data_IF_880555529511
#
_entry.id   IF_880555529511
#
_cell.length_a   1.000
_cell.length_b   1.000
_cell.length_c   1.000
_cell.angle_alpha   90.00
_cell.angle_beta   90.00
_cell.angle_gamma   90.00
#
_symmetry.space_group_name_H-M   'P 1'
#
loop_
_entity.id
_entity.type
_entity.pdbx_description
1 polymer ?
#
# COMPACT_ATOMS: atom_id res chain seq x y z
N UNK A 1 16.71 19.03 -28.85
CA UNK A 1 14.96 18.74 -28.13
C UNK A 1 15.26 18.55 -27.03
N UNK A 2 15.66 19.21 -25.95
CA UNK A 2 15.82 18.79 -24.34
C UNK A 2 14.48 19.56 -23.94
N UNK A 3 13.41 18.43 -23.90
CA UNK A 3 12.20 18.93 -23.39
C UNK A 3 12.57 18.86 -21.81
N UNK A 4 12.23 20.68 -21.38
CA UNK A 4 12.15 20.78 -19.79
C UNK A 4 11.38 19.52 -19.16
N UNK A 5 11.15 18.78 -18.62
CA UNK A 5 10.26 18.16 -17.58
C UNK A 5 9.95 19.01 -16.57
N UNK A 6 9.27 19.53 -16.44
CA UNK A 6 8.60 20.72 -15.31
C UNK A 6 8.19 20.40 -13.86
N UNK A 7 9.31 20.25 -13.29
CA UNK A 7 9.51 19.88 -12.02
C UNK A 7 8.01 19.83 -11.15
N UNK A 8 8.12 18.64 -11.33
CA UNK A 8 6.22 17.67 -10.44
C UNK A 8 6.39 18.21 -9.10
N UNK A 9 5.43 19.46 -8.94
CA UNK A 9 5.63 19.40 -7.49
C UNK A 9 4.63 17.93 -6.99
N UNK A 10 5.23 18.03 -5.74
CA UNK A 10 4.54 16.40 -5.09
C UNK A 10 3.04 17.22 -5.16
N UNK A 11 2.43 16.55 -5.81
CA UNK A 11 0.62 16.79 -5.83
C UNK A 11 0.47 15.65 -4.81
N UNK A 12 -0.14 16.34 -4.05
CA UNK A 12 -0.86 15.30 -2.70
C UNK A 12 -2.13 14.56 -3.40
N UNK A 13 -1.85 13.28 -3.58
CA UNK A 13 -3.02 12.41 -4.08
C UNK A 13 -3.71 11.61 -3.38
N UNK A 14 -4.99 11.82 -2.79
CA UNK A 14 -5.68 10.52 -2.60
C UNK A 14 -6.31 9.85 -3.74
N UNK A 15 -6.40 8.42 -3.22
CA UNK A 15 -6.97 7.42 -3.90
C UNK A 15 -7.23 6.11 -2.57
N UNK A 16 -8.31 6.04 -3.50
CA UNK A 16 -9.21 4.50 -3.02
C UNK A 16 -9.10 3.54 -4.27
N UNK A 17 -8.40 2.54 -3.05
CA UNK A 17 -7.76 0.95 -3.72
C UNK A 17 -8.87 0.02 -2.85
N UNK A 18 -9.39 -0.67 -3.32
CA UNK A 18 -9.92 -2.00 -3.22
C UNK A 18 -8.75 -3.43 -3.10
N UNK A 19 -8.38 -3.99 -2.12
CA UNK A 19 -6.93 -4.91 -2.19
C UNK A 19 -7.77 -6.41 -1.63
N UNK A 20 -7.84 -7.36 -2.69
CA UNK A 20 -7.88 -8.59 -2.42
C UNK A 20 -6.96 -9.39 -1.81
N UNK A 21 -7.23 -9.47 -0.11
CA UNK A 21 -6.17 -10.27 0.49
C UNK A 21 -6.84 -11.26 0.47
N UNK A 22 -7.34 -11.72 0.16
CA UNK A 22 -7.44 -13.65 0.07
C UNK A 22 -6.41 -14.05 -0.99
N UNK A 23 -6.10 -13.79 -2.25
CA UNK A 23 -5.51 -14.17 -3.06
C UNK A 23 -4.11 -13.66 -2.06
N UNK A 24 -3.66 -13.20 -1.99
CA UNK A 24 -2.32 -12.70 -1.29
C UNK A 24 -2.03 -12.91 -0.16
N UNK A 25 -3.34 -13.71 0.52
CA UNK A 25 -2.32 -14.38 1.84
C UNK A 25 -3.14 -16.12 1.78
N UNK A 26 -3.21 -16.55 0.83
CA UNK A 26 -3.05 -18.19 0.23
C UNK A 26 -2.02 -18.65 0.56
N UNK A 27 -2.47 -19.75 1.45
CA UNK A 27 -0.93 -20.57 1.50
C UNK A 27 -0.70 -20.48 3.54
N UNK A 28 -0.89 -19.34 4.07
CA UNK A 28 -0.59 -18.69 5.40
C UNK A 28 -1.66 -19.34 6.27
N UNK A 29 -1.07 -19.85 7.38
CA UNK A 29 -1.30 -20.25 8.47
C UNK A 29 -2.06 -18.83 9.43
N UNK A 30 -2.91 -19.09 9.65
CA UNK A 30 -4.29 -18.22 10.68
C UNK A 30 -3.25 -17.44 11.73
N UNK A 31 -2.88 -17.79 12.60
CA UNK A 31 -1.67 -17.52 13.83
C UNK A 31 -0.63 -15.69 12.84
N UNK A 32 -0.48 -16.42 11.52
CA UNK A 32 0.48 -15.35 10.53
C UNK A 32 -0.08 -14.59 9.50
N UNK A 33 -1.53 -14.62 9.44
CA UNK A 33 -2.35 -14.18 8.16
C UNK A 33 -2.48 -12.64 8.41
N UNK A 34 -2.65 -12.36 9.80
CA UNK A 34 -3.06 -10.99 10.16
C UNK A 34 -1.65 -9.97 9.81
N UNK A 35 -0.70 -10.65 10.69
CA UNK A 35 0.66 -10.00 10.29
C UNK A 35 1.27 -9.47 8.56
N UNK A 36 0.80 -10.67 8.12
CA UNK A 36 1.14 -10.87 6.98
C UNK A 36 0.65 -9.92 6.01
N UNK A 37 -1.32 -9.51 6.74
CA UNK A 37 -1.61 -8.93 5.37
C UNK A 37 -1.30 -7.52 5.82
N UNK A 38 -0.99 -6.95 6.80
CA UNK A 38 -0.43 -5.81 7.07
C UNK A 38 1.00 -5.41 5.60
N UNK A 39 2.06 -6.37 5.90
CA UNK A 39 2.73 -6.37 5.17
C UNK A 39 2.35 -6.10 3.60
N UNK A 40 1.44 -6.95 2.99
CA UNK A 40 0.92 -6.98 1.68
C UNK A 40 -0.17 -5.64 1.78
N UNK A 41 -0.39 -5.19 2.29
CA UNK A 41 -1.09 -3.62 1.93
C UNK A 41 -0.04 -2.47 2.13
N UNK A 42 0.96 -2.55 3.13
CA UNK A 42 1.94 -1.46 2.74
C UNK A 42 2.91 -2.29 1.38
N UNK A 43 3.15 -3.11 1.01
CA UNK A 43 3.86 -3.74 -0.19
C UNK A 43 3.38 -2.90 -1.41
N UNK A 44 1.63 -3.08 -1.42
CA UNK A 44 0.82 -2.69 -2.44
C UNK A 44 0.70 -0.96 -2.68
N UNK A 45 0.68 -0.15 -1.15
CA UNK A 45 0.70 0.94 -1.28
C UNK A 45 2.26 1.66 -1.53
N UNK A 46 3.36 1.49 -1.17
CA UNK A 46 4.55 1.52 -2.20
C UNK A 46 4.65 1.19 -3.56
N UNK A 47 3.84 -0.10 -3.94
CA UNK A 47 4.19 0.21 -5.33
C UNK A 47 3.13 0.80 -6.22
N UNK A 48 1.96 1.21 -5.84
CA UNK A 48 0.83 1.87 -6.32
C UNK A 48 1.23 3.80 -5.98
N UNK A 49 1.85 4.17 -4.95
CA UNK A 49 1.74 5.59 -4.66
C UNK A 49 3.77 6.03 -4.84
N UNK A 50 4.17 4.82 -4.93
CA UNK A 50 5.93 5.26 -4.95
C UNK A 50 6.25 5.65 -3.82
N UNK A 51 6.04 5.71 -2.80
CA UNK A 51 6.36 6.11 -1.37
C UNK A 51 7.31 5.18 -0.82
N UNK A 52 8.06 5.88 -0.26
CA UNK A 52 9.39 4.75 0.73
C UNK A 52 8.61 4.56 1.65
N UNK A 53 8.24 5.35 2.69
CA UNK A 53 7.37 5.77 3.89
C UNK A 53 5.86 5.25 4.03
N UNK A 54 5.64 4.48 4.66
CA UNK A 54 3.98 4.07 4.01
C UNK A 54 3.45 3.35 5.83
N UNK A 55 2.72 4.62 6.73
CA UNK A 55 2.11 4.43 7.62
C UNK A 55 0.68 3.92 7.75
N UNK A 56 0.38 2.73 8.39
CA UNK A 56 -0.92 2.48 8.67
C UNK A 56 -1.85 2.72 9.78
N UNK A 57 -2.89 3.49 9.48
CA UNK A 57 -3.75 4.38 10.10
C UNK A 57 -4.42 3.50 11.17
N UNK A 58 -4.47 3.97 12.50
CA UNK A 58 -5.23 2.54 13.50
C UNK A 58 -6.19 1.94 13.06
N UNK A 59 -7.03 2.37 13.05
CA UNK A 59 -8.70 2.06 12.21
C UNK A 59 -8.29 1.07 11.19
N UNK A 60 -7.51 1.18 10.20
CA UNK A 60 -7.07 -0.13 9.18
C UNK A 60 -6.80 -0.93 10.01
N UNK A 61 -5.31 -0.90 10.79
CA UNK A 61 -5.15 -1.43 11.77
C UNK A 61 -6.14 -2.78 12.80
N UNK A 62 -7.32 -2.15 13.38
CA UNK A 62 -8.31 -3.12 13.79
C UNK A 62 -8.99 -3.67 12.75
N UNK A 63 -9.24 -3.37 11.98
CA UNK A 63 -9.85 -4.37 10.83
C UNK A 63 -9.27 -5.39 10.11
N UNK A 64 -7.98 -5.48 10.22
CA UNK A 64 -7.06 -6.81 9.93
C UNK A 64 -7.05 -7.77 10.88
#
# INVERSE_FOLDING_TARGET
>A
MVEKNKGRKEKVVTREYIINLLKRLHGFTFKKKAPNAIKEIRKFAQKAMGAMDVRVDVKLNKQI
#
